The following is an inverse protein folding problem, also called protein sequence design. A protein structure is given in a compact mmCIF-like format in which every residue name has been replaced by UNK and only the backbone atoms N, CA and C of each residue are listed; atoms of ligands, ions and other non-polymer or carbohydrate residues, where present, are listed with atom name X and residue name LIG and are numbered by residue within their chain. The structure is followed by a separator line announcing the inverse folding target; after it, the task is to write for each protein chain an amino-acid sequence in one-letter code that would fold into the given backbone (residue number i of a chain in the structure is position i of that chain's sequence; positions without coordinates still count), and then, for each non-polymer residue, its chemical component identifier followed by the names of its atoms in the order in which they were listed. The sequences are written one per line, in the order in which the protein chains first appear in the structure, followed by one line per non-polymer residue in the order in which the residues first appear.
data_IF_686139975211
#
_entry.id   IF_686139975211
#
_cell.length_a   1.000
_cell.length_b   1.000
_cell.length_c   1.000
_cell.angle_alpha   90.00
_cell.angle_beta   90.00
_cell.angle_gamma   90.00
#
_symmetry.space_group_name_H-M   'P 1'
#
loop_
_entity.id
_entity.type
_entity.pdbx_description
1 polymer ?
#
# COMPACT_ATOMS: atom_id res chain seq x y z
N UNK A 1 13.87 -17.69 2.66
CA UNK A 1 14.23 -16.33 2.99
C UNK A 1 12.90 -15.36 2.82
N UNK A 2 11.40 -16.08 2.81
CA UNK A 2 10.28 -14.49 2.25
C UNK A 2 8.87 -15.38 3.60
N UNK A 3 9.67 -15.84 4.30
CA UNK A 3 8.87 -16.14 5.93
C UNK A 3 8.95 -14.47 6.49
N UNK A 4 9.49 -13.25 6.19
CA UNK A 4 8.89 -11.79 6.74
C UNK A 4 8.48 -11.22 6.19
N UNK A 5 7.95 -11.43 4.82
CA UNK A 5 6.98 -11.16 4.49
C UNK A 5 5.44 -11.25 4.36
N UNK A 6 5.37 -12.38 5.48
CA UNK A 6 4.19 -13.23 5.46
C UNK A 6 3.36 -11.83 6.18
N UNK A 7 2.48 -11.01 5.51
CA UNK A 7 1.91 -10.24 5.77
C UNK A 7 0.63 -10.99 6.10
N UNK A 8 -0.41 -10.90 7.01
CA UNK A 8 -1.64 -11.45 7.35
C UNK A 8 -2.49 -11.48 5.92
N UNK A 9 -3.55 -12.61 6.28
CA UNK A 9 -4.09 -12.16 5.31
C UNK A 9 -5.13 -11.03 4.96
N UNK A 10 -5.12 -10.39 6.01
CA UNK A 10 -5.63 -9.27 6.15
C UNK A 10 -4.69 -7.86 5.46
N UNK A 11 -3.62 -7.99 5.76
CA UNK A 11 -3.05 -7.40 5.42
C UNK A 11 -2.40 -7.29 3.86
N UNK A 12 -2.69 -8.15 3.57
CA UNK A 12 -2.90 -8.67 2.13
C UNK A 12 -4.12 -7.92 1.29
N UNK A 13 -5.24 -7.89 1.51
CA UNK A 13 -6.47 -7.85 1.23
C UNK A 13 -6.37 -6.42 1.03
N UNK A 14 -5.90 -5.59 2.19
CA UNK A 14 -5.56 -4.03 2.31
C UNK A 14 -4.62 -3.71 1.27
N UNK A 15 -3.61 -4.21 1.29
CA UNK A 15 -2.71 -4.12 0.37
C UNK A 15 -2.69 -3.95 -1.37
N UNK A 16 -3.60 -5.05 -1.66
CA UNK A 16 -4.23 -5.32 -2.77
C UNK A 16 -5.24 -3.89 -3.09
N UNK A 17 -6.20 -3.82 -2.19
CA UNK A 17 -7.28 -2.59 -2.37
C UNK A 17 -6.78 -1.36 -2.74
N UNK A 18 -5.49 -1.30 -1.86
CA UNK A 18 -4.66 0.03 -1.92
C UNK A 18 -4.51 0.44 -3.52
N UNK A 19 -3.84 -0.86 -4.07
CA UNK A 19 -2.75 -1.21 -5.11
C UNK A 19 -4.14 -0.42 -5.92
N UNK A 20 -4.92 -1.47 -5.86
CA UNK A 20 -6.17 -1.86 -7.06
C UNK A 20 -7.13 -0.07 -7.20
N UNK A 21 -7.17 0.84 -6.20
CA UNK A 21 -7.47 2.40 -5.69
C UNK A 21 -6.76 3.17 -6.25
N UNK A 22 -5.24 2.69 -5.97
CA UNK A 22 -4.43 3.49 -6.36
C UNK A 22 -4.06 3.82 -7.96
N UNK A 23 -3.80 2.77 -8.44
CA UNK A 23 -3.80 1.78 -9.91
C UNK A 23 -5.17 2.89 -10.64
N UNK A 24 -6.61 2.51 -10.02
CA UNK A 24 -7.35 2.91 -10.87
C UNK A 24 -7.95 4.60 -10.99
N UNK A 25 -7.23 5.51 -9.86
CA UNK A 25 -7.25 6.46 -10.01
C UNK A 25 -6.29 7.11 -11.15
N UNK A 26 -5.37 6.52 -10.80
CA UNK A 26 -3.81 6.59 -11.09
C UNK A 26 -3.81 6.95 -12.96
N UNK A 27 -4.61 5.94 -13.05
CA UNK A 27 -4.84 5.64 -14.48
C UNK A 27 -5.59 6.69 -15.19
N UNK A 28 -6.93 6.63 -14.49
CA UNK A 28 -7.82 7.81 -14.59
C UNK A 28 -7.37 8.97 -14.78
N UNK A 29 -6.59 9.54 -13.96
CA UNK A 29 -6.32 10.70 -13.82
C UNK A 29 -4.71 10.66 -15.11
N UNK A 30 -4.11 10.09 -15.09
CA UNK A 30 -3.09 9.66 -16.14
C UNK A 30 -3.94 10.13 -17.59
N UNK A 31 -5.22 9.50 -17.59
CA UNK A 31 -5.90 9.86 -18.89
C UNK A 31 -6.60 11.04 -19.43
N UNK A 32 -6.22 11.77 -18.56
CA UNK A 32 -6.83 13.32 -18.74
C UNK A 32 -5.76 14.18 -18.70
N UNK A 33 -4.25 13.74 -18.69
CA UNK A 33 -2.99 14.07 -18.98
C UNK A 33 -2.89 13.69 -20.03
N UNK A 34 -3.22 12.72 -20.62
CA UNK A 34 -2.96 11.91 -22.14
C UNK A 34 -1.63 11.17 -21.89
N UNK A 35 -1.16 10.85 -20.58
CA UNK A 35 -0.33 9.96 -20.08
C UNK A 35 -1.12 8.88 -19.33
N UNK A 36 -1.23 7.75 -19.38
CA UNK A 36 -2.19 6.78 -18.98
C UNK A 36 -0.89 5.90 -18.26
N UNK A 37 0.63 5.67 -18.81
CA UNK A 37 1.25 4.68 -18.46
C UNK A 37 2.20 5.21 -17.08
N UNK A 38 2.38 6.99 -17.01
CA UNK A 38 2.79 7.38 -16.09
C UNK A 38 1.71 7.58 -15.07
N UNK A 39 0.75 7.68 -15.43
CA UNK A 39 -0.67 7.24 -14.12
C UNK A 39 -0.76 6.56 -13.72
N UNK A 40 -0.51 4.94 -14.17
CA UNK A 40 -0.98 3.79 -13.71
C UNK A 40 0.65 3.50 -12.31
N UNK A 41 1.67 3.94 -13.29
CA UNK A 41 3.12 3.65 -12.19
C UNK A 41 2.91 4.28 -11.44
N UNK A 42 2.78 5.58 -11.42
CA UNK A 42 2.68 6.69 -10.30
C UNK A 42 1.41 5.99 -9.23
N UNK A 43 0.54 5.36 -9.45
CA UNK A 43 -0.88 5.39 -8.78
C UNK A 43 -0.26 4.20 -8.21
N UNK A 44 0.34 2.98 -8.99
CA UNK A 44 0.73 1.66 -7.85
C UNK A 44 1.89 1.67 -7.26
N UNK A 45 2.87 2.42 -7.49
CA UNK A 45 4.07 3.12 -6.27
C UNK A 45 3.33 3.87 -5.71
N UNK A 46 2.02 4.89 -5.61
CA UNK A 46 1.43 5.01 -4.32
C UNK A 46 0.98 4.57 -3.45
N UNK A 47 -0.18 3.40 -4.09
CA UNK A 47 -0.78 2.63 -3.13
C UNK A 47 0.02 1.24 -2.45
N UNK A 48 1.34 1.02 -3.02
CA UNK A 48 2.11 0.55 -2.29
C UNK A 48 2.99 1.08 -1.15
N UNK A 49 3.34 1.95 -1.28
CA UNK A 49 4.17 2.58 -0.25
C UNK A 49 3.10 3.48 0.59
N UNK A 50 1.75 3.65 0.69
CA UNK A 50 1.21 3.82 1.49
C UNK A 50 0.59 2.86 2.52
N UNK A 51 0.65 1.76 1.96
CA UNK A 51 0.43 0.33 2.61
C UNK A 51 2.00 0.29 3.41
N UNK A 52 2.76 0.54 2.78
CA UNK A 52 3.97 0.11 3.41
C UNK A 52 4.17 0.82 4.73
N UNK A 53 4.13 1.86 4.63
CA UNK A 53 4.03 3.28 5.85
C UNK A 53 2.97 2.90 6.54
N UNK A 54 1.93 2.27 6.29
CA UNK A 54 0.63 2.10 7.12
C UNK A 54 1.27 0.26 8.16
N UNK A 55 2.09 -0.73 7.58
CA UNK A 55 2.56 -1.72 8.05
C UNK A 55 3.33 -1.23 8.59
N UNK A 56 4.39 -0.08 8.75
CA UNK A 56 5.79 0.21 9.53
C UNK A 56 5.06 0.77 10.66
N UNK A 57 4.07 1.89 10.61
CA UNK A 57 3.54 2.31 11.61
C UNK A 57 3.08 1.77 12.58
N UNK A 58 1.99 0.82 12.11
CA UNK A 58 1.22 -0.58 13.07
C UNK A 58 2.13 -1.05 13.57
N UNK A 59 3.86 -1.48 12.95
CA UNK A 59 4.95 -2.58 13.57
C UNK A 59 5.62 -1.65 14.79
N UNK A 60 5.50 -0.60 14.38
CA UNK A 60 6.04 0.67 15.41
C UNK A 60 5.31 0.79 16.62
N UNK A 61 3.62 0.70 16.50
CA UNK A 61 2.87 1.14 17.37
C UNK A 61 2.40 0.01 18.53
N UNK A 62 2.52 -1.39 17.71
CA UNK A 62 2.15 -2.43 18.11
C UNK A 62 3.40 -2.76 19.15
N UNK A 63 4.70 -2.37 19.25
CA UNK A 63 5.62 -2.27 20.41
C UNK A 63 5.17 -1.19 21.54
N UNK A 64 4.94 -0.21 20.92
CA UNK A 64 4.30 0.77 22.96
C UNK A 64 3.41 0.43 23.18
N UNK A 65 2.42 -0.80 22.96
CA UNK A 65 1.17 -1.53 23.37
C UNK A 65 1.52 -2.86 24.36
N UNK A 66 2.41 -3.18 23.89
CA UNK A 66 3.02 -4.36 24.86
C UNK A 66 3.86 -4.67 26.09
N UNK A 67 4.07 -3.24 26.11
CA UNK A 67 4.85 -3.19 27.65
C UNK A 67 3.98 -2.03 28.59
N UNK A 68 2.79 -2.20 28.64
CA UNK A 68 1.80 -1.77 29.73
C UNK A 68 0.80 -2.86 29.88
N UNK A 69 0.80 -4.06 29.66
CA UNK A 69 0.11 -4.94 30.02
C UNK A 69 1.10 -6.10 31.08
#
# INVERSE_FOLDING_TARGET
MLEKLSLSDEEYDYLAKCIAIGVGIGTFVGSLIGNVILGFAAGGVIGIVVSGIRFLSHKLKGMHRKEII
#
